data_IF_097293474879
#
_entry.id   IF_097293474879
#
_cell.length_a   1.000
_cell.length_b   1.000
_cell.length_c   1.000
_cell.angle_alpha   90.00
_cell.angle_beta   90.00
_cell.angle_gamma   90.00
#
_symmetry.space_group_name_H-M   'P 1'
#
loop_
_entity.id
_entity.type
_entity.pdbx_description
1 polymer ?
#
# COMPACT_ATOMS: atom_id res chain seq x y z
N UNK A 1 17.37 19.33 17.51
CA UNK A 1 16.39 19.40 18.44
C UNK A 1 15.37 18.24 18.92
N UNK A 2 14.53 18.02 17.83
CA UNK A 2 13.30 17.53 17.37
C UNK A 2 13.48 15.95 17.53
N UNK A 3 14.44 15.76 16.57
CA UNK A 3 15.24 14.27 15.99
C UNK A 3 15.82 13.77 17.63
N UNK A 4 16.54 14.75 18.46
CA UNK A 4 16.84 14.27 20.20
C UNK A 4 15.86 14.14 20.67
N UNK A 5 14.59 14.72 20.70
CA UNK A 5 13.35 14.55 21.47
C UNK A 5 12.87 13.15 21.40
N UNK A 6 12.19 12.69 19.65
CA UNK A 6 12.25 11.58 19.10
C UNK A 6 13.37 10.31 19.98
N UNK A 7 14.17 10.79 19.84
CA UNK A 7 15.17 9.40 20.41
C UNK A 7 14.45 9.45 21.91
N UNK A 8 14.58 10.36 22.42
CA UNK A 8 13.82 10.31 24.55
C UNK A 8 12.49 9.60 24.36
N UNK A 9 12.08 9.76 23.75
CA UNK A 9 10.51 9.57 23.92
C UNK A 9 10.84 7.85 23.08
N UNK A 10 11.52 7.34 22.40
CA UNK A 10 11.62 5.99 21.67
C UNK A 10 12.24 5.28 22.95
N UNK A 11 13.11 5.80 23.93
CA UNK A 11 13.81 5.02 24.87
C UNK A 11 13.10 5.18 26.05
N UNK A 12 12.16 6.07 26.14
CA UNK A 12 11.29 6.22 27.46
C UNK A 12 9.44 5.28 26.86
N UNK A 13 9.14 4.90 25.58
CA UNK A 13 8.35 4.44 25.96
C UNK A 13 8.43 2.88 24.87
N UNK A 14 9.63 2.69 24.68
CA UNK A 14 9.97 1.96 23.74
C UNK A 14 9.02 1.24 22.39
N UNK A 15 8.67 -0.09 22.43
CA UNK A 15 8.09 -0.70 21.18
C UNK A 15 6.72 0.23 21.53
N UNK A 16 6.31 0.67 22.11
CA UNK A 16 4.84 1.08 22.34
C UNK A 16 4.34 2.33 21.78
N UNK A 17 5.78 3.13 21.37
CA UNK A 17 5.54 4.59 20.26
C UNK A 17 5.91 3.72 19.11
N UNK A 18 4.76 4.19 18.01
CA UNK A 18 4.82 4.33 16.98
C UNK A 18 5.05 5.93 16.61
N UNK A 19 5.81 6.48 15.17
CA UNK A 19 6.32 7.26 14.83
C UNK A 19 6.02 7.59 13.53
N UNK A 20 5.41 8.19 12.84
CA UNK A 20 5.19 8.57 11.14
C UNK A 20 5.52 10.18 10.82
N UNK A 21 6.26 10.00 10.06
CA UNK A 21 6.34 10.99 9.30
C UNK A 21 6.25 11.21 7.87
N UNK A 22 5.08 12.94 8.35
CA UNK A 22 4.12 13.37 7.47
C UNK A 22 4.99 14.30 6.44
N UNK A 23 4.73 14.75 5.18
CA UNK A 23 4.81 15.78 4.61
C UNK A 23 6.32 16.32 4.43
N UNK A 24 6.29 16.56 2.87
CA UNK A 24 7.62 17.39 2.17
C UNK A 24 9.06 16.56 2.45
N UNK A 25 9.33 15.48 3.11
CA UNK A 25 10.30 14.89 3.05
C UNK A 25 10.77 14.08 2.19
N UNK A 26 12.04 14.01 1.76
CA UNK A 26 12.24 12.93 0.60
C UNK A 26 12.30 11.31 1.38
N UNK A 27 11.96 10.32 0.96
CA UNK A 27 11.85 8.96 1.33
C UNK A 27 13.27 8.92 1.68
N UNK A 28 13.93 8.51 2.70
CA UNK A 28 15.27 7.66 2.35
C UNK A 28 15.31 6.74 4.01
N UNK A 29 15.64 5.82 3.78
CA UNK A 29 15.88 4.74 4.72
C UNK A 29 16.45 4.95 6.17
N UNK A 30 17.42 6.34 5.92
CA UNK A 30 18.10 7.11 7.08
C UNK A 30 16.96 7.83 8.01
N UNK A 31 15.98 7.80 7.51
CA UNK A 31 14.66 8.42 8.38
C UNK A 31 13.97 6.97 9.71
N UNK A 32 14.65 5.92 9.28
CA UNK A 32 14.05 4.23 10.10
C UNK A 32 15.00 4.81 11.16
N UNK A 33 15.63 5.96 11.36
CA UNK A 33 16.49 5.87 12.54
C UNK A 33 15.74 6.56 13.88
N UNK A 34 14.81 7.44 13.63
CA UNK A 34 13.90 7.92 14.02
C UNK A 34 12.34 7.81 14.11
N UNK A 35 11.88 7.77 12.97
CA UNK A 35 10.48 7.23 12.58
C UNK A 35 10.05 5.75 12.12
N UNK A 36 9.17 5.30 12.28
CA UNK A 36 8.42 3.61 11.76
C UNK A 36 8.22 4.21 10.49
N UNK A 37 7.42 4.77 10.09
CA UNK A 37 7.21 4.60 8.98
C UNK A 37 7.22 6.41 8.03
N UNK A 38 6.83 6.97 7.20
CA UNK A 38 7.01 7.73 6.21
C UNK A 38 6.06 8.25 4.82
N UNK A 39 5.50 8.64 5.17
CA UNK A 39 4.16 8.85 3.89
C UNK A 39 4.61 9.22 2.78
N UNK A 40 3.54 8.40 2.05
CA UNK A 40 4.05 8.18 0.22
C UNK A 40 4.03 9.73 -0.15
N UNK A 41 5.84 10.16 -0.57
CA UNK A 41 5.33 11.69 -1.42
C UNK A 41 4.71 11.64 -2.74
N UNK A 42 4.13 13.32 -3.13
CA UNK A 42 3.35 13.32 -4.51
C UNK A 42 2.40 12.07 -4.54
N UNK A 43 1.46 12.09 -3.67
CA UNK A 43 0.70 10.60 -3.86
C UNK A 43 -1.09 11.48 -3.69
N UNK A 44 -0.72 12.80 -3.13
CA UNK A 44 -1.74 13.68 -2.25
C UNK A 44 -2.86 12.26 -2.10
N UNK A 45 -4.09 12.84 -0.68
CA UNK A 45 -5.08 12.35 -0.37
C UNK A 45 -5.40 10.70 -0.87
N UNK A 46 -6.51 11.61 -1.98
CA UNK A 46 -6.78 11.28 -3.23
C UNK A 46 -6.69 11.32 -4.75
N UNK A 47 -6.36 10.12 -5.68
CA UNK A 47 -5.81 10.72 -6.92
C UNK A 47 -6.78 9.30 -7.54
N UNK A 48 -6.96 9.79 -9.00
CA UNK A 48 -7.29 8.98 -10.34
C UNK A 48 -6.47 9.14 -11.26
N UNK A 49 -5.85 8.08 -11.49
CA UNK A 49 -5.28 8.12 -13.27
C UNK A 49 -6.14 8.43 -14.30
N UNK A 50 -5.56 9.48 -14.85
CA UNK A 50 -6.01 10.75 -15.99
C UNK A 50 -6.28 9.71 -17.23
N UNK A 51 -5.31 9.47 -17.60
CA UNK A 51 -4.90 8.71 -18.70
C UNK A 51 -5.27 7.21 -19.21
N UNK A 52 -6.43 6.48 -18.49
CA UNK A 52 -6.73 5.27 -18.86
C UNK A 52 -8.28 4.80 -19.50
N UNK A 53 -8.25 5.18 -20.20
CA UNK A 53 -10.12 4.93 -20.76
C UNK A 53 -10.39 3.67 -20.23
N UNK A 54 -11.65 3.46 -20.14
CA UNK A 54 -12.30 2.33 -19.61
C UNK A 54 -11.97 1.59 -17.84
N UNK A 55 -11.09 2.36 -17.24
CA UNK A 55 -11.68 1.89 -15.78
C UNK A 55 -12.95 2.47 -15.37
N UNK A 56 -12.80 1.99 -14.17
CA UNK A 56 -13.98 2.33 -13.26
C UNK A 56 -13.03 3.10 -12.51
N UNK A 57 -13.85 4.10 -11.88
CA UNK A 57 -13.43 5.26 -10.63
C UNK A 57 -12.33 4.40 -9.14
N UNK A 58 -12.91 3.00 -9.20
CA UNK A 58 -11.91 2.43 -8.25
C UNK A 58 -10.39 2.14 -8.80
N UNK A 59 -10.86 1.08 -9.79
CA UNK A 59 -9.59 1.22 -10.65
C UNK A 59 -8.72 2.23 -11.04
N UNK A 60 -8.95 3.65 -11.47
CA UNK A 60 -8.26 4.39 -11.52
C UNK A 60 -7.78 5.05 -10.14
N UNK A 61 -8.37 4.76 -8.94
CA UNK A 61 -7.84 5.29 -7.80
C UNK A 61 -7.08 4.50 -7.62
N UNK A 62 -7.18 3.29 -7.42
CA UNK A 62 -5.89 1.60 -7.20
C UNK A 62 -4.42 1.91 -8.25
N UNK A 63 -4.98 3.07 -9.76
CA UNK A 63 -3.81 2.37 -10.24
C UNK A 63 -2.94 3.66 -9.85
N UNK A 64 -3.95 4.92 -9.68
CA UNK A 64 -3.10 6.81 -9.59
C UNK A 64 -1.73 6.14 -8.02
N UNK A 65 -2.61 5.34 -7.10
CA UNK A 65 -2.09 5.04 -5.93
C UNK A 65 -0.75 4.24 -6.16
N UNK A 66 -0.67 3.31 -7.03
CA UNK A 66 -0.01 2.53 -7.69
C UNK A 66 1.40 2.70 -7.88
N UNK A 67 0.60 3.36 -9.03
CA UNK A 67 1.75 4.37 -9.65
C UNK A 67 2.79 5.35 -9.52
N UNK A 68 2.10 5.93 -7.88
CA UNK A 68 3.21 6.85 -7.13
C UNK A 68 4.00 5.42 -6.64
N UNK A 69 3.56 4.44 -6.04
CA UNK A 69 4.70 3.15 -5.15
C UNK A 69 5.41 3.25 -6.47
N UNK A 70 5.12 2.46 -8.26
CA UNK A 70 6.22 2.19 -8.79
C UNK A 70 7.14 3.59 -8.92
N UNK A 71 6.59 4.57 -9.07
CA UNK A 71 7.75 6.00 -9.25
C UNK A 71 8.59 6.10 -7.68
N UNK A 72 8.15 5.97 -6.53
CA UNK A 72 9.12 5.85 -5.77
C UNK A 72 9.92 4.42 -5.82
N UNK A 73 9.84 3.70 -6.10
CA UNK A 73 10.55 2.91 -6.02
C UNK A 73 11.19 1.95 -7.05
N UNK A 74 11.07 2.01 -8.70
CA UNK A 74 11.68 1.89 -9.30
C UNK A 74 11.91 3.01 -10.38
N UNK A 75 11.43 3.97 -10.42
CA UNK A 75 11.57 5.15 -11.41
C UNK A 75 12.64 5.90 -10.54
N UNK A 76 12.39 6.26 -9.44
CA UNK A 76 13.96 7.12 -8.69
C UNK A 76 14.44 5.82 -7.52
N UNK A 77 14.36 4.84 -7.71
CA UNK A 77 14.84 3.43 -6.88
C UNK A 77 15.15 3.69 -5.53
N UNK A 78 13.93 4.31 -5.22
CA UNK A 78 14.48 4.93 -3.50
C UNK A 78 14.82 3.21 -2.94
N UNK A 79 15.25 3.11 -2.34
CA UNK A 79 15.28 1.70 -1.45
C UNK A 79 15.20 1.71 0.06
N UNK A 80 13.56 1.60 -0.44
CA UNK A 80 12.78 1.78 1.20
C UNK A 80 12.22 0.68 1.14
N UNK A 81 11.82 -0.41 2.45
CA UNK A 81 10.84 -1.38 2.52
C UNK A 81 9.64 -0.53 2.54
N UNK A 82 8.79 -1.87 1.74
CA UNK A 82 7.47 -1.23 1.62
C UNK A 82 6.84 -0.89 2.98
N UNK A 83 6.92 -1.81 4.33
CA UNK A 83 6.55 -1.38 5.31
C UNK A 83 6.26 -0.21 6.02
N UNK A 84 7.14 0.39 5.66
CA UNK A 84 7.92 1.89 6.17
C UNK A 84 7.64 2.55 5.28
N UNK A 85 6.82 2.96 4.28
CA UNK A 85 6.01 3.19 3.63
C UNK A 85 4.71 3.68 3.86
N UNK A 86 3.87 4.59 4.51
CA UNK A 86 1.94 4.53 4.42
C UNK A 86 1.77 5.87 3.46
N UNK A 87 0.62 5.50 3.32
CA UNK A 87 -0.66 5.98 2.66
C UNK A 87 -2.06 6.43 3.28
N UNK A 88 -2.94 7.13 2.45
CA UNK A 88 -4.17 7.63 3.36
C UNK A 88 -5.05 5.96 2.71
N UNK A 89 -4.63 5.08 2.38
CA UNK A 89 -5.55 3.95 2.19
C UNK A 89 -5.99 2.97 3.03
N UNK A 90 -6.68 2.30 3.35
CA UNK A 90 -7.83 2.63 2.14
C UNK A 90 -8.71 3.56 2.57
N UNK A 91 -9.40 4.44 1.40
CA UNK A 91 -9.79 5.45 1.54
C UNK A 91 -11.70 4.84 1.24
N UNK A 92 -12.46 4.97 1.49
CA UNK A 92 -13.88 4.93 1.06
C UNK A 92 -14.48 5.57 2.05
N UNK A 93 -14.47 7.15 1.56
CA UNK A 93 -15.93 8.42 2.59
C UNK A 93 -16.33 8.95 0.90
N UNK A 94 -17.10 10.17 1.79
CA UNK A 94 -18.67 10.64 1.12
C UNK A 94 -17.84 11.75 0.07
N UNK A 95 -16.58 12.42 0.60
CA UNK A 95 -15.37 12.84 -0.27
C UNK A 95 -15.07 12.73 -1.73
N UNK A 96 -15.11 10.91 -1.95
CA UNK A 96 -14.51 10.56 -2.74
C UNK A 96 -15.87 10.50 -4.36
N UNK A 97 -17.27 10.36 -3.23
CA UNK A 97 -18.30 10.51 -4.19
C UNK A 97 -18.58 9.04 -5.05
N UNK A 98 -17.56 8.01 -4.49
CA UNK A 98 -17.98 6.86 -5.13
C UNK A 98 -17.85 5.64 -4.08
N UNK A 99 -19.40 4.95 -4.78
CA UNK A 99 -19.98 3.54 -3.95
C UNK A 99 -18.99 2.43 -4.96
N UNK A 100 -18.80 1.80 -3.45
CA UNK A 100 -18.58 0.17 -4.37
C UNK A 100 -19.15 -0.68 -4.38
N UNK A 101 -19.52 -1.57 -4.88
CA UNK A 101 -19.99 -2.85 -4.66
C UNK A 101 -19.40 -3.55 -3.40
N UNK A 102 -20.00 -4.58 -2.83
CA UNK A 102 -19.16 -4.94 -2.08
C UNK A 102 -18.08 -6.15 -2.34
N UNK A 103 -17.97 -6.83 -4.00
CA UNK A 103 -17.15 -7.20 -4.37
C UNK A 103 -15.99 -6.39 -4.90
N UNK A 104 -16.32 -4.98 -5.26
CA UNK A 104 -15.01 -4.48 -5.27
C UNK A 104 -14.52 -3.63 -4.62
N UNK A 105 -15.10 -3.53 -3.40
CA UNK A 105 -14.68 -3.55 -1.64
C UNK A 105 -13.57 -4.25 -1.11
N UNK A 106 -13.98 -5.57 -1.56
CA UNK A 106 -13.05 -7.01 -1.14
C UNK A 106 -11.80 -7.13 -1.98
N UNK A 107 -12.09 -6.89 -3.35
CA UNK A 107 -10.87 -6.77 -3.93
C UNK A 107 -10.12 -5.40 -3.59
N UNK A 108 -10.09 -4.46 -3.36
CA UNK A 108 -9.63 -3.38 -3.23
C UNK A 108 -8.93 -3.39 -1.69
N UNK A 109 -9.34 -3.83 -0.52
CA UNK A 109 -9.44 -3.65 0.98
C UNK A 109 -7.82 -5.13 0.90
N UNK A 110 -8.41 -6.31 -0.39
CA UNK A 110 -7.19 -7.19 0.14
C UNK A 110 -6.03 -6.95 -0.63
N UNK A 111 -6.13 -6.10 -1.90
CA UNK A 111 -4.99 -5.53 -2.49
C UNK A 111 -4.38 -4.51 -2.21
N UNK A 112 -4.76 -3.87 -1.06
CA UNK A 112 -4.08 -2.73 -0.02
C UNK A 112 -3.54 -3.46 0.81
N UNK A 113 -4.18 -4.26 1.82
CA UNK A 113 -3.54 -4.74 2.60
C UNK A 113 -2.51 -6.03 2.48
N UNK A 114 -2.14 -6.48 1.13
CA UNK A 114 -1.26 -7.35 0.28
C UNK A 114 0.51 -6.05 0.15
N UNK A 115 0.02 -4.91 0.18
CA UNK A 115 1.41 -3.90 0.02
C UNK A 115 2.21 -4.09 1.19
N UNK A 116 1.73 -4.81 2.06
CA UNK A 116 2.82 -5.31 3.21
C UNK A 116 3.34 -3.99 4.33
N UNK A 117 2.24 -2.84 3.98
CA UNK A 117 2.28 -1.63 4.97
C UNK A 117 2.12 -2.15 6.39
N UNK A 118 3.28 -1.77 7.22
CA UNK A 118 3.00 -1.55 8.42
C UNK A 118 1.73 -0.79 8.94
N UNK A 119 1.28 0.34 8.84
CA UNK A 119 0.51 1.27 8.81
C UNK A 119 -0.63 0.98 8.40
N UNK A 120 -1.80 0.99 8.49
CA UNK A 120 -2.88 1.58 7.75
C UNK A 120 -3.91 2.56 8.19
N UNK A 121 -4.10 3.42 6.89
CA UNK A 121 -5.22 4.56 7.91
C UNK A 121 -6.27 4.31 7.39
N UNK A 122 -7.35 3.92 8.09
CA UNK A 122 -8.64 3.98 7.65
C UNK A 122 -9.36 4.86 7.31
N UNK A 123 -9.61 5.35 6.12
CA UNK A 123 -10.03 6.52 6.00
C UNK A 123 -11.50 6.18 5.40
N UNK A 124 -12.30 5.46 6.55
CA UNK A 124 -13.67 4.73 5.90
C UNK A 124 -15.05 5.47 6.92
N UNK A 125 -16.24 6.13 5.89
CA UNK A 125 -16.83 6.73 6.09
C UNK A 125 -18.12 5.82 6.29
N UNK A 126 -18.73 5.76 7.88
CA UNK A 126 -18.94 4.65 8.36
C UNK A 126 -20.53 4.13 7.65
N UNK A 127 -20.97 6.02 7.30
CA UNK A 127 -22.21 5.87 6.28
C UNK A 127 -22.44 4.91 5.38
N UNK A 128 -21.56 4.62 4.57
CA UNK A 128 -21.00 4.06 3.05
C UNK A 128 -20.85 2.36 3.56
N UNK A 129 -20.57 1.99 5.09
CA UNK A 129 -20.06 0.69 5.31
C UNK A 129 -21.51 -0.25 5.98
N UNK A 130 -21.59 -0.89 5.07
CA UNK A 130 -22.85 -1.95 5.39
C UNK A 130 -22.28 -3.11 5.93
N UNK A 131 -22.74 -4.02 6.57
CA UNK A 131 -22.30 -5.14 7.08
C UNK A 131 -21.27 -6.29 6.63
N UNK A 132 -21.61 -6.51 5.48
CA UNK A 132 -20.91 -7.17 4.29
C UNK A 132 -19.28 -6.35 4.08
N UNK A 133 -18.96 -5.14 4.24
CA UNK A 133 -18.00 -4.24 4.05
C UNK A 133 -17.45 -4.77 5.12
N UNK A 134 -17.72 -4.39 6.47
CA UNK A 134 -17.27 -4.79 7.91
C UNK A 134 -16.62 -5.49 8.24
N UNK A 135 -17.42 -6.97 7.79
CA UNK A 135 -16.78 -7.88 7.72
C UNK A 135 -15.92 -8.59 6.62
N UNK A 136 -15.84 -7.79 5.82
CA UNK A 136 -14.57 -8.08 4.58
C UNK A 136 -13.29 -7.34 5.07
N UNK A 137 -13.51 -6.05 5.97
CA UNK A 137 -12.67 -5.21 6.00
C UNK A 137 -11.77 -6.14 7.66
N UNK A 138 -12.68 -7.10 8.40
CA UNK A 138 -11.97 -7.56 9.58
C UNK A 138 -11.37 -8.52 9.41
N UNK A 139 -11.48 -9.56 8.38
CA UNK A 139 -11.16 -10.80 7.44
C UNK A 139 -9.88 -10.26 6.80
N UNK A 140 -9.67 -9.06 6.28
CA UNK A 140 -8.83 -8.77 5.32
C UNK A 140 -7.59 -8.04 6.28
N UNK A 141 -7.98 -7.78 7.35
CA UNK A 141 -7.45 -7.26 8.55
C UNK A 141 -6.70 -8.62 9.47
N UNK A 142 -7.11 -9.32 9.46
CA UNK A 142 -7.44 -10.69 10.16
C UNK A 142 -6.04 -11.71 9.38
N UNK A 143 -6.49 -11.83 7.85
CA UNK A 143 -5.36 -12.10 6.98
C UNK A 143 -4.08 -11.40 7.26
N UNK A 144 -4.48 -9.96 7.48
CA UNK A 144 -2.69 -9.80 7.07
C UNK A 144 -2.24 -9.87 8.34
N UNK A 145 -2.76 -9.58 9.19
CA UNK A 145 -2.40 -10.60 10.81
C UNK A 145 -1.47 -10.98 11.01
N UNK A 146 -1.88 -12.35 10.24
CA UNK A 146 -1.77 -13.92 10.02
C UNK A 146 -0.86 -14.18 9.30
N UNK A 147 -0.63 -13.21 8.49
CA UNK A 147 0.25 -13.51 6.93
C UNK A 147 1.55 -12.29 7.24
N UNK A 148 1.61 -11.48 8.51
CA UNK A 148 2.52 -10.28 8.76
C UNK A 148 3.94 -10.61 8.39
N UNK A 149 4.05 -11.87 9.10
CA UNK A 149 5.76 -12.37 8.76
C UNK A 149 6.50 -12.43 7.41
N UNK A 150 5.44 -12.90 6.39
CA UNK A 150 5.69 -12.97 4.72
C UNK A 150 5.39 -11.26 4.14
N UNK A 151 4.10 -10.92 4.43
CA UNK A 151 4.04 -9.10 3.36
C UNK A 151 4.64 -8.37 4.22
N UNK A 152 5.05 -8.25 5.26
CA UNK A 152 6.39 -7.31 5.65
C UNK A 152 7.29 -7.24 4.76
N UNK A 153 7.59 -8.12 3.97
CA UNK A 153 9.18 -8.20 3.03
C UNK A 153 8.44 -7.94 1.87
N UNK A 154 7.31 -7.24 1.27
CA UNK A 154 6.69 -7.19 0.37
C UNK A 154 7.55 -6.46 -0.57
N UNK A 155 7.71 -6.34 -1.75
CA UNK A 155 8.41 -5.69 -2.89
C UNK A 155 7.38 -5.53 -4.00
N UNK A 156 7.10 -3.93 -4.91
CA UNK A 156 6.91 -3.90 -5.78
C UNK A 156 7.38 -5.14 -7.36
N UNK A 157 6.25 -5.64 -7.88
CA UNK A 157 6.96 -6.20 -9.20
C UNK A 157 6.01 -5.90 -10.36
N UNK A 158 6.53 -6.12 -11.53
CA UNK A 158 5.64 -5.91 -12.88
C UNK A 158 6.38 -4.68 -13.47
N UNK A 159 5.11 -3.59 -14.25
CA UNK A 159 5.30 -2.63 -14.18
C UNK A 159 4.72 -1.25 -13.97
N UNK A 160 4.73 -0.40 -14.87
CA UNK A 160 4.18 0.81 -14.56
C UNK A 160 2.54 0.70 -14.93
N UNK A 161 1.82 1.07 -13.73
CA UNK A 161 0.54 0.70 -13.52
C UNK A 161 -0.12 2.00 -14.72
N UNK A 162 0.31 3.08 -14.55
CA UNK A 162 -0.68 4.31 -15.85
C UNK A 162 0.29 3.48 -17.06
N UNK A 163 0.95 3.26 -17.67
CA UNK A 163 0.81 2.04 -18.86
C UNK A 163 0.24 0.77 -19.04
N UNK A 164 -0.95 0.68 -18.53
CA UNK A 164 -1.62 -0.49 -17.90
C UNK A 164 -0.76 -1.82 -17.91
N UNK A 165 0.06 -1.85 -17.69
CA UNK A 165 1.44 -2.74 -17.65
C UNK A 165 0.57 -3.68 -15.89
N UNK A 166 0.73 -4.94 -16.25
CA UNK A 166 0.27 -5.71 -15.27
C UNK A 166 1.40 -5.79 -14.34
N UNK A 167 0.99 -5.87 -12.75
CA UNK A 167 1.87 -5.27 -11.76
C UNK A 167 1.25 -6.07 -10.41
N UNK A 168 2.19 -6.35 -9.51
CA UNK A 168 1.63 -6.36 -7.86
C UNK A 168 2.64 -6.03 -7.09
N UNK A 169 2.70 -6.93 -6.05
CA UNK A 169 3.27 -7.08 -4.49
C UNK A 169 3.86 -8.58 -4.55
N UNK A 170 4.94 -9.04 -3.90
CA UNK A 170 5.20 -10.28 -4.40
C UNK A 170 6.32 -9.77 -2.96
N UNK A 171 5.47 -10.80 -1.89
CA UNK A 171 5.99 -11.04 -0.57
C UNK A 171 6.80 -12.54 -0.44
N UNK A 172 7.60 -12.30 0.77
CA UNK A 172 8.30 -13.95 1.30
C UNK A 172 9.01 -13.86 2.25
N UNK A 173 9.30 -14.79 3.07
CA UNK A 173 9.73 -14.93 4.52
C UNK A 173 10.92 -16.16 4.04
N UNK A 174 11.99 -16.17 5.06
CA UNK A 174 13.19 -16.98 5.31
C UNK A 174 12.51 -18.59 5.13
N UNK A 175 11.20 -18.72 5.39
CA UNK A 175 10.87 -20.51 5.45
C UNK A 175 10.45 -20.56 4.33
N UNK A 176 10.45 -20.09 3.12
CA UNK A 176 10.18 -19.96 1.60
C UNK A 176 8.68 -20.09 1.94
N UNK A 177 8.10 -19.48 2.09
CA UNK A 177 6.57 -18.73 2.14
C UNK A 177 6.25 -17.91 1.42
N UNK A 178 5.13 -17.22 0.64
CA UNK A 178 5.31 -16.37 0.07
C UNK A 178 4.02 -16.06 -0.51
N UNK A 179 3.88 -15.05 -0.96
CA UNK A 179 2.45 -14.35 -1.22
C UNK A 179 2.37 -13.37 -2.09
N UNK A 180 2.08 -13.91 -3.72
CA UNK A 180 1.83 -12.65 -4.62
C UNK A 180 0.57 -12.13 -5.17
N UNK A 181 -0.03 -11.05 -5.14
CA UNK A 181 -0.51 -9.75 -5.26
C UNK A 181 -0.68 -9.34 -6.18
N UNK A 182 -1.23 -9.95 -7.32
CA UNK A 182 -0.99 -9.51 -8.52
C UNK A 182 -2.44 -8.75 -9.66
N UNK A 183 -2.31 -7.64 -10.36
CA UNK A 183 -2.98 -6.71 -10.64
C UNK A 183 -3.07 -6.59 -12.31
N UNK A 184 -4.21 -6.59 -12.94
CA UNK A 184 -4.40 -6.75 -14.50
C UNK A 184 -5.16 -5.09 -14.10
N UNK A 185 -4.43 -4.05 -14.81
CA UNK A 185 -5.58 -2.40 -14.71
C UNK A 185 -6.12 -2.41 -15.90
N UNK A 186 -6.27 -3.54 -16.78
CA UNK A 186 -7.38 -3.56 -18.19
C UNK A 186 -8.00 -4.97 -18.23
N UNK A 187 -8.65 -4.83 -19.14
CA UNK A 187 -10.35 -5.75 -19.50
C UNK A 187 -9.55 -6.44 -20.55
N UNK A 188 -8.14 -6.13 -21.10
CA UNK A 188 -7.48 -7.26 -22.03
C UNK A 188 -6.71 -8.33 -21.00
N UNK A 189 -6.23 -9.33 -21.77
CA UNK A 189 -5.54 -10.27 -21.39
C UNK A 189 -4.13 -9.86 -21.20
N UNK A 190 -3.26 -10.02 -20.52
CA UNK A 190 -1.74 -9.31 -20.58
C UNK A 190 -1.02 -10.88 -19.94
N UNK A 191 -0.12 -10.88 -20.60
CA UNK A 191 1.00 -11.55 -20.07
C UNK A 191 2.09 -10.82 -18.82
N UNK A 192 2.22 -11.67 -17.81
CA UNK A 192 3.23 -11.15 -16.60
C UNK A 192 4.42 -12.25 -16.40
N UNK A 193 5.60 -12.32 -16.76
CA UNK A 193 6.80 -13.13 -16.41
C UNK A 193 7.05 -12.66 -15.22
N UNK A 194 7.70 -13.66 -14.62
CA UNK A 194 8.39 -13.79 -13.24
C UNK A 194 9.39 -14.72 -13.12
N UNK A 195 10.59 -14.07 -12.89
CA UNK A 195 11.59 -15.05 -11.90
C UNK A 195 12.10 -14.84 -11.20
N UNK A 196 11.19 -16.00 -10.64
CA UNK A 196 11.45 -15.87 -8.62
C UNK A 196 12.73 -16.42 -8.05
N UNK A 197 13.85 -16.59 -8.84
CA UNK A 197 14.56 -17.06 -8.01
C UNK A 197 15.51 -15.64 -8.29
N UNK A 198 15.19 -14.30 -9.06
CA UNK A 198 15.71 -13.11 -8.76
C UNK A 198 14.91 -12.16 -7.93
N UNK A 199 14.01 -12.98 -7.31
CA UNK A 199 12.96 -12.25 -6.27
C UNK A 199 13.59 -12.36 -5.07
N UNK A 200 13.82 -14.08 -4.71
CA UNK A 200 14.35 -13.99 -3.70
C UNK A 200 15.70 -14.45 -3.74
#
# INVERSE_FOLDING_TARGET
EVFQKIRTLRKKFGKGLWINMTCYVNPSPWWLQYVNSIWLQNSGDIGFAENIQGQSKLDSEITYRDARYFNLLNTRAVQMPLKHIYNHEPIYGNHAKVQYTDEEFEKYIYFDVARGQALNELHLSYTMMNKSKWRTLAKAIEWQKNNYNVLQNAMFIGGNPEENNVYGYFSWNENGDGIIALRNPTDEKAPLTLTLNKLM
#
